data_IF_820539808266
#
_entry.id   IF_820539808266
#
_cell.length_a   1.000
_cell.length_b   1.000
_cell.length_c   1.000
_cell.angle_alpha   90.00
_cell.angle_beta   90.00
_cell.angle_gamma   90.00
#
_symmetry.space_group_name_H-M   'P 1'
#
loop_
_entity.id
_entity.type
_entity.pdbx_description
1 polymer ?
#
# COMPACT_ATOMS: atom_id res chain seq x y z
N UNK A 1 -36.79 -18.25 -66.66
CA UNK A 1 -36.14 -16.82 -67.08
C UNK A 1 -36.15 -16.12 -65.05
N UNK A 2 -34.84 -15.63 -64.22
CA UNK A 2 -34.88 -15.12 -63.21
C UNK A 2 -34.84 -15.23 -61.74
N UNK A 3 -33.94 -15.58 -61.37
CA UNK A 3 -33.57 -15.63 -59.76
C UNK A 3 -34.75 -15.06 -58.87
N UNK A 4 -34.88 -14.78 -57.42
CA UNK A 4 -34.62 -13.99 -56.50
C UNK A 4 -34.51 -15.10 -55.21
N UNK A 5 -33.14 -14.89 -54.77
CA UNK A 5 -33.22 -15.54 -53.22
C UNK A 5 -33.28 -14.52 -52.04
N UNK A 6 -34.31 -14.53 -51.06
CA UNK A 6 -33.91 -13.88 -49.58
C UNK A 6 -33.58 -14.69 -48.83
N UNK A 7 -32.27 -14.77 -48.51
CA UNK A 7 -31.79 -15.37 -47.08
C UNK A 7 -32.64 -14.32 -46.17
N UNK A 8 -33.08 -15.25 -44.65
CA UNK A 8 -33.48 -14.87 -43.68
C UNK A 8 -32.24 -14.88 -42.39
N UNK A 9 -32.27 -13.68 -41.94
CA UNK A 9 -31.18 -13.59 -40.90
C UNK A 9 -31.70 -14.12 -39.66
N UNK A 10 -30.95 -14.61 -38.55
CA UNK A 10 -31.01 -14.93 -37.37
C UNK A 10 -30.36 -13.95 -36.32
N UNK A 11 -31.34 -13.37 -35.24
CA UNK A 11 -31.32 -12.69 -34.57
C UNK A 11 -31.68 -13.43 -32.84
N UNK A 12 -30.26 -14.20 -32.56
CA UNK A 12 -30.48 -14.58 -30.89
C UNK A 12 -29.53 -13.77 -30.55
N UNK A 13 -30.81 -13.21 -29.19
CA UNK A 13 -29.65 -12.29 -28.20
C UNK A 13 -29.51 -13.32 -26.99
N UNK A 14 -28.09 -13.15 -26.43
CA UNK A 14 -27.18 -14.53 -25.47
C UNK A 14 -27.43 -12.95 -24.45
N UNK A 15 -27.90 -12.61 -23.69
CA UNK A 15 -27.92 -11.86 -22.50
C UNK A 15 -26.62 -12.10 -21.48
N UNK A 16 -25.79 -12.54 -21.58
CA UNK A 16 -24.36 -12.72 -20.86
C UNK A 16 -24.64 -11.59 -19.47
N UNK A 17 -25.43 -12.00 -18.71
CA UNK A 17 -24.50 -11.16 -17.48
C UNK A 17 -23.40 -11.54 -16.92
N UNK A 18 -22.14 -10.66 -17.01
CA UNK A 18 -20.82 -10.45 -16.43
C UNK A 18 -21.04 -9.93 -14.92
N UNK A 19 -20.61 -11.13 -14.34
CA UNK A 19 -20.33 -10.61 -13.04
C UNK A 19 -18.92 -10.08 -13.03
N UNK A 20 -18.72 -8.61 -12.87
CA UNK A 20 -17.64 -8.22 -12.69
C UNK A 20 -16.98 -8.67 -11.34
N UNK A 21 -15.76 -9.26 -11.48
CA UNK A 21 -14.82 -9.48 -9.92
C UNK A 21 -14.02 -7.93 -9.87
N UNK A 22 -14.86 -7.29 -8.91
CA UNK A 22 -14.71 -5.84 -8.19
C UNK A 22 -13.46 -6.46 -7.71
N UNK A 23 -12.38 -7.62 -7.25
CA UNK A 23 -11.14 -7.51 -6.61
C UNK A 23 -10.03 -6.69 -7.08
N UNK A 24 -10.23 -6.91 -8.46
CA UNK A 24 -8.68 -6.82 -9.38
C UNK A 24 -8.97 -4.56 -9.56
N UNK A 25 -10.44 -4.03 -9.55
CA UNK A 25 -10.50 -3.13 -9.53
C UNK A 25 -9.73 -2.37 -8.93
N UNK A 26 -8.98 -0.99 -9.14
CA UNK A 26 -8.19 0.28 -8.99
C UNK A 26 -8.62 1.10 -8.42
N UNK A 27 -8.47 1.95 -7.37
CA UNK A 27 -9.00 3.16 -7.06
C UNK A 27 -7.65 4.12 -6.46
N UNK A 28 -8.15 5.09 -7.26
CA UNK A 28 -6.50 6.40 -6.61
C UNK A 28 -7.10 6.90 -5.52
N UNK A 29 -6.53 7.50 -4.94
CA UNK A 29 -6.69 7.84 -3.32
C UNK A 29 -5.84 8.98 -3.66
N UNK A 30 -6.03 10.08 -3.05
CA UNK A 30 -5.16 11.44 -2.51
C UNK A 30 -5.28 11.79 -1.17
N UNK A 31 -4.47 11.95 -0.52
CA UNK A 31 -4.35 12.56 0.53
C UNK A 31 -3.51 13.45 0.97
N UNK A 32 -3.76 14.84 1.26
CA UNK A 32 -3.52 15.92 1.62
C UNK A 32 -2.81 16.55 2.57
N UNK A 33 -1.54 16.97 2.91
CA UNK A 33 -0.43 16.69 3.61
C UNK A 33 -0.72 17.90 4.49
N UNK A 34 0.09 17.75 5.52
CA UNK A 34 0.08 18.82 6.45
C UNK A 34 1.02 19.98 5.80
N UNK A 35 1.95 19.60 5.25
CA UNK A 35 2.85 20.68 4.40
C UNK A 35 2.00 21.02 2.82
N UNK A 36 0.87 20.30 2.58
CA UNK A 36 0.06 20.58 1.35
C UNK A 36 0.55 20.02 0.48
N UNK A 37 1.72 19.15 0.46
CA UNK A 37 1.60 18.53 -0.43
C UNK A 37 0.75 17.35 -0.78
N UNK A 38 0.69 16.55 -1.90
CA UNK A 38 -0.03 15.15 -1.53
C UNK A 38 0.60 14.07 -2.53
N UNK A 39 -0.15 12.94 -1.12
CA UNK A 39 0.38 11.60 -1.33
C UNK A 39 -0.89 10.96 -2.25
N UNK A 40 -0.29 10.48 -3.38
CA UNK A 40 -1.39 9.43 -4.23
C UNK A 40 -1.20 8.27 -3.69
N UNK A 41 -2.17 7.02 -3.70
CA UNK A 41 -1.98 5.26 -3.80
C UNK A 41 -3.20 5.06 -4.25
N UNK A 42 -2.62 3.85 -5.03
CA UNK A 42 -3.67 3.29 -5.63
C UNK A 42 -4.05 2.07 -4.76
N UNK A 43 -5.29 2.31 -4.35
CA UNK A 43 -6.02 1.20 -3.49
C UNK A 43 -6.74 -0.01 -4.09
N UNK A 44 -6.90 -1.09 -3.74
CA UNK A 44 -8.08 -1.96 -4.49
C UNK A 44 -9.24 -1.51 -4.18
N UNK A 45 -10.58 -1.54 -4.78
CA UNK A 45 -11.32 -1.59 -4.66
C UNK A 45 -12.48 -2.02 -3.55
N UNK A 46 -13.08 -1.61 -2.89
CA UNK A 46 -13.54 -1.80 -1.29
C UNK A 46 -12.88 -1.87 -0.11
N UNK A 47 -11.39 -1.57 -0.34
CA UNK A 47 -11.08 -0.49 0.76
C UNK A 47 -11.06 0.60 1.19
N UNK A 48 -10.90 1.24 2.26
CA UNK A 48 -11.41 2.01 3.20
C UNK A 48 -9.98 2.93 3.78
N UNK A 49 -10.18 4.03 3.62
CA UNK A 49 -9.10 4.44 4.18
C UNK A 49 -9.61 6.04 5.19
N UNK A 50 -8.74 6.29 6.09
CA UNK A 50 -9.07 7.49 6.96
C UNK A 50 -7.21 8.04 7.12
N UNK A 51 -7.69 9.23 7.29
CA UNK A 51 -6.19 9.99 7.91
C UNK A 51 -6.01 10.12 9.06
N UNK A 52 -5.21 10.01 9.97
CA UNK A 52 -5.37 10.34 11.83
C UNK A 52 -3.97 10.88 11.96
N UNK A 53 -4.32 12.12 12.49
CA UNK A 53 -3.28 13.33 13.29
C UNK A 53 -3.21 13.22 14.57
N UNK A 54 -2.43 12.98 14.89
CA UNK A 54 -1.69 12.64 16.37
C UNK A 54 -1.98 13.85 17.00
N UNK A 55 -2.82 13.97 18.16
CA UNK A 55 -2.63 14.96 19.35
C UNK A 55 -1.32 15.60 19.73
N UNK A 56 -1.29 16.64 19.33
CA UNK A 56 0.05 16.96 19.68
C UNK A 56 1.26 17.55 18.99
N UNK A 57 1.12 16.93 17.56
CA UNK A 57 1.51 17.17 16.36
C UNK A 57 2.27 15.97 15.95
N UNK A 58 2.99 16.13 14.78
CA UNK A 58 3.75 15.17 14.24
C UNK A 58 3.52 14.47 12.78
N UNK A 59 4.17 13.88 12.05
CA UNK A 59 3.26 13.08 11.01
C UNK A 59 2.03 12.22 10.78
N UNK A 60 1.20 12.65 10.30
CA UNK A 60 0.06 11.84 10.08
C UNK A 60 0.20 10.34 9.86
N UNK A 61 -0.46 9.24 10.21
CA UNK A 61 -1.11 8.10 9.74
C UNK A 61 -1.79 7.70 9.06
N UNK A 62 -2.11 7.19 7.65
CA UNK A 62 -3.43 6.99 6.46
C UNK A 62 -3.48 5.67 7.26
N UNK A 63 -4.40 5.39 7.81
CA UNK A 63 -4.89 3.55 8.18
C UNK A 63 -6.18 3.40 7.05
N UNK A 64 -5.66 2.18 6.61
CA UNK A 64 -6.52 1.41 5.79
C UNK A 64 -6.82 0.63 6.06
N UNK A 65 -8.43 -0.50 6.04
CA UNK A 65 -8.95 -0.93 5.90
C UNK A 65 -9.15 -1.97 4.77
N UNK A 66 -9.44 -3.39 4.75
CA UNK A 66 -9.26 -3.56 3.46
C UNK A 66 -10.98 -4.47 3.37
N UNK A 67 -11.54 -4.41 4.30
CA UNK A 67 -13.01 -4.39 4.37
C UNK A 67 -13.91 -3.22 5.20
N UNK A 68 -14.88 -2.85 4.72
CA UNK A 68 -15.42 -2.02 4.91
C UNK A 68 -15.80 -1.48 6.77
N UNK A 69 -16.06 -2.70 7.63
CA UNK A 69 -16.40 -2.58 9.02
C UNK A 69 -15.42 -3.31 9.09
N UNK A 70 -14.44 -3.82 9.01
CA UNK A 70 -13.07 -4.30 9.54
C UNK A 70 -11.73 -3.60 10.29
N UNK A 71 -10.93 -3.64 10.89
CA UNK A 71 -10.02 -3.49 11.45
C UNK A 71 -9.26 -3.09 10.18
N UNK A 72 -8.59 -1.59 10.53
CA UNK A 72 -7.56 -1.48 9.90
C UNK A 72 -6.47 -2.31 9.84
N UNK A 73 -5.69 -2.81 8.36
CA UNK A 73 -4.60 -3.79 8.28
C UNK A 73 -2.96 -2.94 7.82
N UNK A 74 -3.66 -2.15 7.21
CA UNK A 74 -2.47 -1.01 6.45
C UNK A 74 -1.96 0.35 7.25
N UNK A 75 -0.93 0.59 7.91
CA UNK A 75 -0.85 1.72 8.33
C UNK A 75 0.85 2.70 7.28
N UNK A 76 0.50 4.05 6.76
CA UNK A 76 0.83 4.57 6.18
C UNK A 76 1.58 5.90 6.86
N UNK A 77 2.81 5.98 7.42
CA UNK A 77 2.83 7.49 8.06
C UNK A 77 4.06 7.96 7.03
N UNK A 78 3.44 9.04 6.44
CA UNK A 78 4.21 10.10 5.28
C UNK A 78 5.15 10.87 6.64
N UNK A 79 6.54 10.86 6.36
CA UNK A 79 7.64 11.50 7.22
C UNK A 79 8.58 12.37 6.27
N UNK A 80 7.94 13.66 6.12
CA UNK A 80 8.74 14.81 5.39
C UNK A 80 10.12 14.93 6.13
N UNK A 81 11.51 15.31 5.03
CA UNK A 81 12.55 14.99 5.81
C UNK A 81 12.55 16.78 6.66
N UNK A 82 12.66 16.33 7.97
CA UNK A 82 13.24 17.95 9.15
C UNK A 82 13.68 18.77 7.75
N UNK A 83 13.62 20.49 7.53
CA UNK A 83 14.32 20.97 6.92
C UNK A 83 15.82 21.60 7.26
N UNK A 84 15.73 21.47 9.14
CA UNK A 84 16.19 21.84 9.60
C UNK A 84 17.64 20.62 9.70
N UNK A 85 17.28 19.43 9.45
CA UNK A 85 17.83 18.20 9.36
C UNK A 85 18.78 18.17 7.93
N UNK A 86 20.32 18.30 7.85
CA UNK A 86 21.10 18.56 6.80
C UNK A 86 21.03 17.11 6.19
N UNK A 87 20.57 16.33 6.55
CA UNK A 87 20.51 15.06 6.21
C UNK A 87 19.34 14.56 5.52
N UNK A 88 18.42 14.55 4.03
CA UNK A 88 18.45 13.40 3.36
C UNK A 88 18.31 12.29 3.71
N UNK A 89 17.59 11.52 4.31
CA UNK A 89 17.48 10.32 4.25
C UNK A 89 18.39 9.13 3.29
N UNK A 90 19.50 9.19 2.74
CA UNK A 90 20.11 8.21 1.75
C UNK A 90 19.86 6.79 1.79
N UNK A 91 19.39 6.17 0.98
CA UNK A 91 18.97 4.89 0.30
C UNK A 91 19.66 3.97 1.95
N UNK A 92 20.76 4.08 1.89
CA UNK A 92 21.51 3.02 2.65
C UNK A 92 20.94 3.08 4.40
N UNK A 93 20.76 4.58 4.22
CA UNK A 93 20.32 5.08 6.03
C UNK A 93 19.11 4.79 5.94
N UNK A 94 18.16 4.14 5.23
CA UNK A 94 16.97 3.79 5.33
C UNK A 94 16.83 2.07 5.55
N UNK A 95 17.72 1.51 5.00
CA UNK A 95 18.07 0.08 4.87
C UNK A 95 18.36 -0.43 6.26
N UNK A 96 19.24 0.65 6.84
CA UNK A 96 20.06 0.48 8.22
C UNK A 96 18.61 0.84 9.14
N UNK A 97 18.05 1.57 9.31
CA UNK A 97 16.77 1.79 9.56
C UNK A 97 15.39 0.87 9.88
N UNK A 98 15.65 0.14 8.47
CA UNK A 98 14.16 -1.07 8.63
C UNK A 98 15.17 -2.08 9.30
N UNK A 99 16.67 -2.35 8.93
CA UNK A 99 17.05 -3.76 9.66
C UNK A 99 17.16 -3.32 11.47
N UNK A 100 17.27 -1.71 12.29
CA UNK A 100 17.25 -2.37 13.20
C UNK A 100 15.11 -2.16 13.86
N UNK A 101 14.92 -1.94 12.68
CA UNK A 101 13.30 -2.27 12.80
C UNK A 101 12.89 -3.76 13.21
N UNK A 102 13.56 -4.68 11.81
CA UNK A 102 13.72 -5.74 12.12
C UNK A 102 14.18 -6.74 13.17
N UNK A 103 15.71 -6.01 13.67
CA UNK A 103 16.07 -6.52 14.90
C UNK A 103 15.11 -6.35 16.17
N UNK A 104 14.44 -5.41 16.44
CA UNK A 104 13.33 -5.35 17.37
C UNK A 104 12.50 -6.50 17.67
N UNK A 105 12.00 -6.27 16.15
CA UNK A 105 10.93 -7.59 16.35
C UNK A 105 11.01 -8.89 16.48
N UNK A 106 12.43 -9.31 15.91
CA UNK A 106 13.11 -10.57 16.18
C UNK A 106 13.00 -11.46 17.40
N UNK A 107 12.94 -11.00 18.48
CA UNK A 107 12.59 -11.64 20.04
C UNK A 107 11.11 -12.08 19.31
N UNK A 108 9.89 -11.93 18.90
CA UNK A 108 8.92 -11.79 18.88
C UNK A 108 8.52 -12.80 17.50
N UNK A 109 9.19 -12.68 16.84
CA UNK A 109 9.26 -13.53 15.57
C UNK A 109 9.32 -14.64 15.90
N UNK A 110 8.33 -15.79 14.92
CA UNK A 110 8.91 -17.20 14.81
C UNK A 110 10.16 -17.74 14.43
N UNK A 111 10.79 -16.64 13.08
CA UNK A 111 12.03 -16.80 12.62
C UNK A 111 12.70 -16.58 13.10
N UNK A 112 14.47 -17.56 12.95
CA UNK A 112 15.21 -17.10 13.40
C UNK A 112 16.25 -16.07 12.97
N UNK A 113 15.79 -15.57 11.79
CA UNK A 113 16.40 -14.14 11.73
C UNK A 113 15.38 -13.67 10.87
N UNK A 114 15.09 -12.41 10.33
CA UNK A 114 14.63 -11.85 9.68
C UNK A 114 15.36 -11.39 8.21
N UNK A 115 14.53 -10.91 7.65
CA UNK A 115 15.55 -10.43 6.00
C UNK A 115 14.89 -9.30 6.30
N UNK A 116 15.83 -8.50 5.56
CA UNK A 116 15.47 -6.82 5.03
C UNK A 116 15.79 -7.47 3.54
N UNK A 117 14.41 -6.70 2.91
CA UNK A 117 14.62 -7.41 1.28
C UNK A 117 14.02 -5.29 0.69
N UNK A 118 15.12 -5.97 -0.58
CA UNK A 118 14.33 -4.26 -1.47
C UNK A 118 12.98 -4.01 -1.81
N UNK A 119 12.08 -2.87 -1.49
CA UNK A 119 10.94 -2.54 -2.28
C UNK A 119 11.20 -1.99 -3.43
N UNK A 120 10.98 -1.92 -4.63
CA UNK A 120 10.91 -0.82 -5.69
C UNK A 120 9.60 -0.50 -6.14
N UNK A 121 9.76 0.65 -6.05
CA UNK A 121 8.26 1.39 -6.24
C UNK A 121 8.37 1.93 -7.60
N UNK A 122 7.32 2.89 -8.43
CA UNK A 122 7.80 3.39 -9.84
C UNK A 122 8.14 4.82 -9.76
N UNK A 123 7.97 5.79 -8.63
CA UNK A 123 8.84 6.94 -8.23
C UNK A 123 9.93 6.73 -6.58
N UNK A 124 10.39 5.95 -6.93
CA UNK A 124 11.02 5.56 -5.67
C UNK A 124 11.62 4.41 -5.15
N UNK A 125 12.15 4.26 -4.07
CA UNK A 125 13.03 2.69 -3.67
C UNK A 125 12.85 2.82 -2.06
N UNK A 126 12.90 1.46 -1.11
CA UNK A 126 13.39 1.39 -0.09
C UNK A 126 13.29 0.16 0.41
N UNK A 127 13.11 0.07 1.88
CA UNK A 127 13.16 -1.96 2.12
C UNK A 127 11.94 -1.90 3.68
N UNK A 128 11.96 -3.48 3.75
CA UNK A 128 10.68 -3.97 4.35
C UNK A 128 11.22 -5.15 5.04
N UNK A 129 10.97 -5.70 5.93
CA UNK A 129 10.72 -7.31 6.37
C UNK A 129 9.59 -7.77 6.46
N UNK A 130 9.15 -9.20 6.54
CA UNK A 130 7.82 -9.98 7.10
C UNK A 130 8.49 -10.66 8.31
N UNK A 131 7.42 -10.98 8.94
CA UNK A 131 7.42 -11.21 10.73
C UNK A 131 6.60 -12.22 10.76
N UNK A 132 6.73 -13.60 11.24
CA UNK A 132 5.54 -14.25 11.59
C UNK A 132 5.53 -13.97 13.22
N UNK A 133 4.41 -13.50 14.04
CA UNK A 133 4.14 -13.62 15.52
C UNK A 133 4.37 -15.12 15.96
N UNK A 134 5.13 -15.46 16.57
CA UNK A 134 5.28 -16.78 17.67
C UNK A 134 4.46 -17.11 18.41
N UNK A 135 3.77 -16.10 18.94
CA UNK A 135 2.77 -16.61 19.72
C UNK A 135 1.41 -15.93 19.56
N UNK A 136 0.91 -15.87 18.25
CA UNK A 136 -0.41 -15.38 17.51
C UNK A 136 -1.46 -16.65 18.01
N UNK A 137 -2.63 -15.68 18.48
CA UNK A 137 -4.02 -16.40 18.92
C UNK A 137 -4.71 -16.88 17.28
N UNK A 138 -5.68 -17.61 17.41
CA UNK A 138 -6.42 -18.19 16.37
C UNK A 138 -7.02 -16.71 16.29
N UNK A 139 -7.44 -15.99 14.65
CA UNK A 139 -7.96 -15.01 14.34
C UNK A 139 -7.15 -14.33 14.54
N UNK A 140 -6.05 -13.49 15.10
CA UNK A 140 -5.30 -12.75 15.49
C UNK A 140 -3.98 -12.26 14.22
N UNK A 141 -3.72 -11.13 13.94
CA UNK A 141 -2.80 -10.76 12.92
C UNK A 141 -1.47 -11.45 13.02
N UNK A 142 -1.16 -12.57 12.79
CA UNK A 142 -0.03 -13.39 12.70
C UNK A 142 1.21 -12.68 11.98
N UNK A 143 0.72 -12.15 10.79
CA UNK A 143 1.81 -11.53 10.25
C UNK A 143 1.89 -10.40 9.76
N UNK A 144 3.54 -9.78 9.94
CA UNK A 144 3.67 -8.70 9.38
C UNK A 144 4.63 -7.90 8.40
N UNK A 145 4.03 -7.50 7.63
CA UNK A 145 5.68 -6.75 6.57
C UNK A 145 5.31 -5.52 7.11
N UNK A 146 6.95 -5.13 7.84
CA UNK A 146 7.51 -3.42 7.76
C UNK A 146 8.10 -2.86 7.36
N UNK A 147 8.20 -2.02 7.38
CA UNK A 147 9.62 -1.18 6.33
C UNK A 147 8.93 0.75 6.47
N UNK A 148 9.90 0.90 5.45
CA UNK A 148 9.92 2.09 4.24
C UNK A 148 9.64 2.16 3.23
N UNK A 149 9.79 3.16 2.36
CA UNK A 149 9.55 4.03 0.96
C UNK A 149 9.75 5.17 0.91
N UNK A 150 11.12 5.53 0.00
CA UNK A 150 11.13 6.98 -0.03
C UNK A 150 10.34 7.18 -1.55
N UNK A 151 9.74 8.10 -1.58
CA UNK A 151 8.82 8.79 -3.06
C UNK A 151 9.05 10.25 -3.04
N UNK A 152 9.94 10.65 -4.21
CA UNK A 152 10.33 12.07 -4.08
C UNK A 152 10.25 13.00 -3.07
N UNK A 153 11.75 12.04 -2.20
CA UNK A 153 11.72 12.86 -0.76
C UNK A 153 10.41 13.18 0.24
N UNK A 154 9.87 12.05 0.02
CA UNK A 154 9.05 12.17 1.17
C UNK A 154 9.08 10.30 1.86
N UNK A 155 9.34 10.16 2.60
CA UNK A 155 9.91 8.92 3.16
C UNK A 155 8.69 8.43 3.84
N UNK A 156 7.70 7.26 3.29
CA UNK A 156 6.72 6.56 4.13
C UNK A 156 7.09 5.73 4.51
N UNK A 157 7.02 5.52 5.71
CA UNK A 157 6.83 4.30 6.72
C UNK A 157 5.52 3.20 6.70
N UNK A 158 5.25 2.16 7.34
CA UNK A 158 4.61 1.37 7.06
C UNK A 158 4.69 0.03 7.49
N UNK A 159 3.17 -0.30 8.01
CA UNK A 159 3.00 -1.77 8.55
C UNK A 159 1.89 -2.09 8.06
N UNK A 160 1.91 -3.48 7.58
CA UNK A 160 0.56 -4.19 6.81
C UNK A 160 0.25 -5.76 8.05
N UNK A 161 -0.65 -6.07 8.03
CA UNK A 161 -0.79 -7.18 9.12
C UNK A 161 -1.94 -7.50 8.34
N UNK A 162 -1.85 -8.81 8.34
CA UNK A 162 -2.30 -10.35 7.76
C UNK A 162 -2.82 -11.54 8.98
N UNK A 163 -3.60 -11.83 8.47
CA UNK A 163 -4.20 -13.28 9.48
C UNK A 163 -3.92 -14.13 8.12
N UNK A 164 -3.94 -15.40 8.88
CA UNK A 164 -3.71 -16.85 8.33
C UNK A 164 -5.11 -16.48 7.36
N UNK A 165 -4.66 -17.31 5.51
CA UNK A 165 -5.31 -17.27 4.66
C UNK A 165 -5.68 -15.39 4.24
N UNK A 166 -4.49 -14.64 4.38
CA UNK A 166 -5.12 -13.27 4.18
C UNK A 166 -3.82 -12.70 2.94
N UNK A 167 -3.04 -13.76 2.65
CA UNK A 167 -1.69 -13.35 1.93
C UNK A 167 -1.68 -12.82 0.69
N UNK A 168 -2.98 -12.76 0.04
CA UNK A 168 -3.11 -11.83 -1.09
C UNK A 168 -3.36 -10.23 -0.69
N UNK A 169 -3.67 -9.69 0.71
CA UNK A 169 -3.64 -8.39 1.05
C UNK A 169 -2.16 -8.02 0.99
N UNK A 170 -1.07 -8.96 1.34
CA UNK A 170 -0.17 -8.28 2.01
C UNK A 170 0.75 -8.23 0.57
N UNK A 171 0.25 -8.42 -0.67
CA UNK A 171 0.86 -8.39 -1.75
C UNK A 171 -0.05 -7.14 -2.54
N UNK A 172 -1.19 -7.08 -2.16
CA UNK A 172 -1.82 -6.07 -2.76
C UNK A 172 -1.65 -4.75 -1.82
N UNK A 173 -1.29 -4.51 -0.88
CA UNK A 173 -1.01 -3.59 0.31
C UNK A 173 0.44 -3.14 -0.42
N UNK A 174 1.65 -4.25 -0.78
CA UNK A 174 2.69 -3.64 -0.87
C UNK A 174 2.84 -3.15 -2.63
N UNK A 175 2.02 -3.71 -3.43
CA UNK A 175 1.73 -3.51 -4.72
C UNK A 175 1.05 -1.58 -4.34
N UNK A 176 0.56 -1.21 -3.41
CA UNK A 176 -0.48 -0.45 -3.47
C UNK A 176 0.99 0.91 -3.09
N UNK A 177 1.72 0.39 -2.30
CA UNK A 177 2.96 1.31 -1.63
C UNK A 177 3.92 1.48 -3.21
N UNK A 178 4.37 0.27 -4.08
CA UNK A 178 5.07 0.12 -5.78
C UNK A 178 4.83 1.36 -6.19
N UNK A 179 2.81 1.56 -6.41
CA UNK A 179 2.44 2.81 -6.75
C UNK A 179 2.19 4.16 -6.20
N UNK A 180 2.90 4.21 -5.10
CA UNK A 180 3.00 5.28 -4.53
C UNK A 180 3.12 6.71 -5.39
N UNK A 181 2.76 7.79 -5.32
CA UNK A 181 2.96 9.22 -5.73
C UNK A 181 3.18 10.24 -4.98
N UNK A 182 4.41 11.28 -4.81
CA UNK A 182 4.11 12.22 -4.46
C UNK A 182 4.39 13.23 -5.11
N UNK A 183 3.35 14.28 -5.10
CA UNK A 183 2.78 15.64 -5.60
C UNK A 183 3.21 17.26 -4.75
N UNK A 184 4.10 17.64 -5.21
CA UNK A 184 4.93 18.85 -3.89
C UNK A 184 4.38 20.24 -4.63
N UNK A 185 3.58 20.84 -3.74
CA UNK A 185 2.64 21.75 -4.22
C UNK A 185 3.37 23.16 -4.63
N UNK A 186 3.89 23.33 -5.53
CA UNK A 186 4.10 24.92 -5.86
C UNK A 186 5.32 24.51 -7.16
N UNK A 187 5.70 22.72 -7.71
CA UNK A 187 6.94 22.22 -8.19
C UNK A 187 6.10 22.12 -9.73
N UNK A 188 4.91 21.71 -9.05
CA UNK A 188 3.83 20.99 -10.69
C UNK A 188 3.82 22.30 -11.75
N UNK A 189 4.12 23.34 -11.45
CA UNK A 189 2.96 24.73 -12.21
C UNK A 189 4.40 25.09 -12.95
N UNK A 190 5.98 24.57 -13.86
CA UNK A 190 6.73 24.27 -14.06
C UNK A 190 6.45 23.91 -15.07
#
# INVERSE_FOLDING_TARGET
MKRSVIAVLALAAASGAAFVSSADELLRRRFELPNRDTLELTLPVGWTDSLQQPEGGGPPTIEIAVSRDGPPQVFVTPEWPDPLAREIRELPALRDAVRNLAERIQPQAAESRIEVRLLGGTEGSGYYFTATERDAGPGDFRFMSQGALQVAGLTLWFTILTREGEDTVAVQALAMLQSAAHHRTGLDQL
#
